data_IF_463982068581
#
_entry.id   IF_463982068581
#
_cell.length_a   1.000
_cell.length_b   1.000
_cell.length_c   1.000
_cell.angle_alpha   90.00
_cell.angle_beta   90.00
_cell.angle_gamma   90.00
#
_symmetry.space_group_name_H-M   'P 1'
#
loop_
_entity.id
_entity.type
_entity.pdbx_description
1 polymer ?
#
# COMPACT_ATOMS: atom_id res chain seq x y z
N UNK A 1 -11.47 0.55 20.12
CA UNK A 1 -11.75 -0.27 18.81
C UNK A 1 -10.38 0.75 18.07
N UNK A 2 -9.82 0.05 17.17
CA UNK A 2 -8.48 0.81 16.61
C UNK A 2 -8.68 -0.09 15.65
N UNK A 3 -8.16 0.70 14.12
CA UNK A 3 -8.55 0.44 12.89
C UNK A 3 -7.39 0.53 12.35
N UNK A 4 -6.88 -0.72 11.05
CA UNK A 4 -5.56 -0.32 10.24
C UNK A 4 -6.13 -0.19 8.54
N UNK A 5 -6.07 0.88 8.15
CA UNK A 5 -6.19 0.80 7.11
C UNK A 5 -4.72 1.04 5.98
N UNK A 6 -4.86 -0.13 4.64
CA UNK A 6 -3.57 -0.29 3.80
C UNK A 6 -4.26 -0.07 2.62
N UNK A 7 -3.37 0.99 2.30
CA UNK A 7 -3.42 1.63 1.09
C UNK A 7 -1.82 1.82 0.51
N UNK A 8 -1.75 1.88 -1.11
CA UNK A 8 -0.21 1.96 -1.42
C UNK A 8 0.10 3.35 -1.47
N UNK A 9 -0.60 4.26 -1.42
CA UNK A 9 -0.95 5.62 -1.19
C UNK A 9 -2.03 6.53 -0.25
N UNK A 10 -1.60 7.40 0.15
CA UNK A 10 -2.18 8.59 1.66
C UNK A 10 -1.48 9.56 1.00
N UNK A 11 -2.72 10.75 0.69
CA UNK A 11 -2.39 12.00 0.60
C UNK A 11 -3.17 13.02 0.62
N UNK A 12 -2.91 14.64 0.51
CA UNK A 12 -3.81 15.58 0.56
C UNK A 12 -3.86 15.58 -0.68
N UNK A 13 -2.57 15.46 -1.81
CA UNK A 13 -2.22 15.67 -3.20
C UNK A 13 -3.05 14.02 -3.77
N UNK A 14 -3.34 13.13 -3.56
CA UNK A 14 -4.08 12.24 -4.08
C UNK A 14 -5.66 12.48 -4.23
N UNK A 15 -5.96 12.99 -5.52
CA UNK A 15 -6.86 13.72 -5.85
C UNK A 15 -7.98 12.67 -6.16
N UNK A 16 -7.88 11.52 -6.56
CA UNK A 16 -8.87 10.10 -7.12
C UNK A 16 -8.71 8.61 -7.01
N UNK A 17 -9.32 8.20 -7.45
CA UNK A 17 -9.77 6.54 -6.89
C UNK A 17 -9.96 5.78 -5.85
N UNK A 18 -9.43 4.83 -5.56
CA UNK A 18 -9.62 3.91 -4.62
C UNK A 18 -8.95 4.71 -3.87
N UNK A 19 -7.77 4.82 -3.27
CA UNK A 19 -7.07 5.86 -2.62
C UNK A 19 -7.59 7.10 -1.94
N UNK A 20 -8.09 7.68 -3.10
CA UNK A 20 -9.02 8.92 -2.06
C UNK A 20 -10.37 8.34 -1.54
N UNK A 21 -11.04 7.55 -2.03
CA UNK A 21 -11.91 6.70 -0.96
C UNK A 21 -11.66 6.14 0.04
N UNK A 22 -10.58 5.29 0.27
CA UNK A 22 -9.49 4.66 1.16
C UNK A 22 -9.71 6.47 2.48
N UNK A 23 -8.95 7.23 2.30
CA UNK A 23 -8.77 8.71 2.49
C UNK A 23 -10.32 9.14 3.47
N UNK A 24 -11.08 9.35 2.09
CA UNK A 24 -12.73 9.50 2.73
C UNK A 24 -12.94 9.18 4.26
N UNK A 25 -13.08 7.43 4.35
CA UNK A 25 -13.49 6.48 5.19
C UNK A 25 -12.57 7.05 6.34
N UNK A 26 -11.36 6.68 6.20
CA UNK A 26 -10.60 6.81 7.57
C UNK A 26 -11.09 7.92 8.06
N UNK A 27 -10.84 9.47 7.37
CA UNK A 27 -11.11 10.80 7.90
C UNK A 27 -12.28 10.85 8.55
N UNK A 28 -13.61 9.82 7.73
CA UNK A 28 -14.33 9.72 8.83
C UNK A 28 -14.52 9.27 10.01
N UNK A 29 -13.97 7.83 9.75
CA UNK A 29 -14.29 6.69 11.17
C UNK A 29 -13.09 7.57 12.31
N UNK A 30 -11.82 7.84 11.75
CA UNK A 30 -11.42 8.98 12.67
C UNK A 30 -11.62 9.68 13.80
N UNK A 31 -13.08 10.16 13.70
CA UNK A 31 -13.81 10.82 14.75
C UNK A 31 -14.72 10.19 15.76
N UNK A 32 -14.56 8.86 15.53
CA UNK A 32 -15.39 7.87 15.92
C UNK A 32 -14.70 6.50 16.32
N UNK A 33 -13.11 6.39 16.27
CA UNK A 33 -12.69 5.55 16.59
C UNK A 33 -11.01 5.53 16.66
N UNK A 34 -9.87 5.38 17.12
CA UNK A 34 -8.43 5.06 16.34
C UNK A 34 -8.23 4.22 15.64
N UNK A 35 -8.39 5.27 14.69
CA UNK A 35 -7.68 4.78 13.19
C UNK A 35 -6.27 5.42 12.50
N UNK A 36 -5.63 4.18 12.10
CA UNK A 36 -3.76 4.52 11.30
C UNK A 36 -3.96 4.22 10.17
N UNK A 37 -3.45 4.84 9.31
CA UNK A 37 -3.18 4.52 8.11
C UNK A 37 -1.59 3.82 7.95
N UNK A 38 -1.38 2.50 7.62
CA UNK A 38 -0.25 1.88 7.07
C UNK A 38 -0.18 1.92 5.69
N UNK A 39 0.68 3.03 4.75
CA UNK A 39 0.83 3.50 3.26
C UNK A 39 2.89 3.61 2.81
N UNK A 40 2.84 3.36 1.63
CA UNK A 40 4.11 3.96 0.98
C UNK A 40 4.78 5.31 1.22
N UNK A 41 5.46 5.85 1.08
CA UNK A 41 6.29 7.17 1.19
C UNK A 41 5.87 7.86 -0.69
N UNK A 42 5.82 6.91 -1.18
CA UNK A 42 4.87 7.03 -2.64
C UNK A 42 3.91 7.85 -2.66
N UNK A 43 3.88 8.93 -4.05
CA UNK A 43 2.64 9.75 -4.29
C UNK A 43 2.54 9.69 -6.10
N UNK A 44 3.17 8.97 -6.49
CA UNK A 44 2.73 8.50 -7.73
C UNK A 44 2.60 6.74 -8.21
N UNK A 45 1.83 6.66 -8.91
CA UNK A 45 1.98 4.96 -9.39
C UNK A 45 2.49 4.65 -10.41
N UNK A 46 3.13 5.44 -10.91
CA UNK A 46 4.20 4.89 -12.19
C UNK A 46 5.12 4.83 -12.27
N UNK A 47 5.74 4.99 -10.98
CA UNK A 47 7.31 4.79 -10.45
C UNK A 47 7.42 4.14 -9.07
N UNK A 48 6.04 4.86 -7.91
CA UNK A 48 6.15 4.74 -6.54
C UNK A 48 7.77 4.79 -5.98
N UNK A 49 8.49 6.00 -6.75
CA UNK A 49 9.41 6.92 -6.14
C UNK A 49 8.73 7.58 -4.74
N UNK A 50 9.57 7.09 -3.77
CA UNK A 50 9.68 7.69 -2.59
C UNK A 50 9.43 9.44 -2.49
N UNK A 51 8.33 10.40 -2.15
CA UNK A 51 8.09 11.60 -2.38
C UNK A 51 8.15 12.18 -0.58
N UNK A 52 7.28 11.38 -0.05
CA UNK A 52 7.25 11.55 1.60
C UNK A 52 8.22 11.40 2.46
N UNK A 53 8.71 11.83 3.25
CA UNK A 53 9.58 11.56 4.37
C UNK A 53 8.88 10.11 4.91
N UNK A 54 9.75 8.93 5.32
CA UNK A 54 9.44 7.83 6.27
C UNK A 54 9.06 8.27 7.63
N UNK A 55 8.26 7.71 8.48
CA UNK A 55 7.87 7.49 9.65
C UNK A 55 6.30 7.96 9.61
N UNK A 56 5.83 8.89 10.80
CA UNK A 56 4.69 8.94 11.55
C UNK A 56 4.33 10.97 11.17
N UNK A 57 2.84 10.28 10.48
CA UNK A 57 2.48 11.75 10.25
C UNK A 57 0.98 12.18 11.06
N UNK A 58 0.02 13.04 11.28
CA UNK A 58 -1.23 13.16 11.20
C UNK A 58 -1.86 14.10 9.79
N UNK A 59 -2.73 13.40 9.62
CA UNK A 59 -3.53 13.94 8.40
C UNK A 59 -4.66 13.90 8.74
N UNK A 60 -5.24 15.27 8.75
CA UNK A 60 -7.05 15.20 9.12
C UNK A 60 -7.29 14.62 10.03
N UNK A 61 -6.95 14.31 11.48
CA UNK A 61 -7.04 13.68 12.71
C UNK A 61 -6.70 12.25 12.51
N UNK A 62 -6.08 11.50 11.17
CA UNK A 62 -5.91 10.37 10.91
C UNK A 62 -4.06 10.10 10.95
N UNK A 63 -3.75 9.40 12.04
CA UNK A 63 -2.51 8.55 12.09
C UNK A 63 -2.19 7.99 10.66
N UNK A 64 -1.07 8.27 10.24
CA UNK A 64 -0.47 7.67 8.88
C UNK A 64 1.08 7.51 9.31
N UNK A 65 1.37 5.99 8.99
CA UNK A 65 2.72 5.73 9.19
C UNK A 65 2.68 5.18 7.91
N UNK A 66 4.36 5.87 7.42
CA UNK A 66 4.81 5.54 6.28
C UNK A 66 5.86 4.88 6.09
N UNK A 67 5.94 4.51 4.98
CA UNK A 67 7.21 3.37 5.05
C UNK A 67 7.97 3.25 3.10
N UNK A 68 9.12 3.70 3.43
CA UNK A 68 10.00 3.31 2.35
C UNK A 68 9.44 2.28 0.91
N UNK A 69 9.73 2.68 -0.33
CA UNK A 69 9.73 1.47 -1.16
C UNK A 69 11.13 0.64 -1.08
N UNK A 70 11.50 -0.51 -1.19
CA UNK A 70 12.66 -0.89 -1.70
C UNK A 70 13.25 -0.41 -2.94
N UNK A 71 12.62 -0.33 -4.02
CA UNK A 71 13.43 0.18 -4.93
C UNK A 71 11.99 1.12 -6.45
N UNK A 72 12.42 2.40 -6.81
CA UNK A 72 11.10 2.48 -7.62
C UNK A 72 11.03 1.88 -8.91
N UNK A 73 9.47 1.69 -9.38
CA UNK A 73 9.31 0.61 -10.89
C UNK A 73 10.04 1.51 -12.14
N UNK A 74 10.60 0.51 -13.08
CA UNK A 74 11.09 0.93 -13.60
C UNK A 74 9.33 1.14 -14.80
N UNK A 75 8.97 1.86 -15.52
CA UNK A 75 7.90 1.63 -16.42
C UNK A 75 8.05 1.11 -17.75
N UNK A 76 9.37 1.01 -18.22
CA UNK A 76 9.70 0.48 -19.32
C UNK A 76 9.72 -1.42 -19.01
N UNK A 77 10.87 -1.47 -18.21
CA UNK A 77 11.09 -2.72 -17.49
C UNK A 77 9.82 -3.33 -17.43
N UNK A 78 8.42 -2.62 -16.72
CA UNK A 78 7.61 -2.90 -16.40
C UNK A 78 6.72 -3.49 -17.33
N UNK A 79 6.72 -2.75 -18.28
CA UNK A 79 5.48 -3.26 -19.44
C UNK A 79 5.84 -4.12 -19.93
N UNK A 80 7.80 -4.36 -20.37
CA UNK A 80 8.20 -5.47 -21.10
C UNK A 80 7.56 -6.98 -20.05
N UNK A 81 7.74 -6.50 -19.08
CA UNK A 81 7.50 -7.88 -18.33
C UNK A 81 6.25 -8.57 -17.93
N UNK A 82 5.30 -7.07 -18.00
CA UNK A 82 3.95 -7.21 -17.95
C UNK A 82 3.50 -7.86 -19.16
N UNK A 83 3.80 -7.69 -20.43
CA UNK A 83 3.35 -8.14 -21.69
C UNK A 83 4.03 -9.42 -22.03
N UNK A 84 4.95 -9.98 -21.10
CA UNK A 84 5.36 -11.04 -21.42
C UNK A 84 4.40 -12.53 -20.43
N UNK A 85 4.14 -11.43 -19.02
CA UNK A 85 3.41 -12.11 -18.02
C UNK A 85 1.97 -12.38 -18.99
N UNK A 86 1.33 -11.59 -19.74
CA UNK A 86 -0.08 -11.52 -20.40
C UNK A 86 0.02 -12.63 -21.64
N UNK A 87 0.79 -12.77 -22.44
CA UNK A 87 1.19 -13.50 -23.40
C UNK A 87 2.00 -14.82 -23.79
N UNK A 88 2.58 -14.67 -22.92
CA UNK A 88 3.70 -16.00 -22.60
C UNK A 88 3.26 -17.19 -22.07
N UNK A 89 3.27 -18.45 -21.64
CA UNK A 89 3.33 -19.24 -20.48
C UNK A 89 3.85 -18.76 -19.59
N UNK A 90 3.35 -19.08 -18.70
CA UNK A 90 4.27 -18.46 -16.88
C UNK A 90 4.01 -19.41 -15.89
N UNK A 91 5.02 -19.52 -14.59
CA UNK A 91 4.72 -20.12 -13.53
C UNK A 91 4.05 -19.17 -12.31
N UNK A 92 3.15 -19.58 -11.47
CA UNK A 92 3.12 -18.82 -10.53
C UNK A 92 4.35 -18.05 -10.21
N UNK A 93 5.72 -18.38 -10.00
CA UNK A 93 6.49 -17.64 -9.60
C UNK A 93 6.74 -16.10 -10.21
N UNK A 94 6.50 -16.74 -11.92
CA UNK A 94 6.72 -15.47 -12.65
C UNK A 94 5.37 -14.48 -11.86
N UNK A 95 4.49 -14.81 -12.03
CA UNK A 95 3.24 -13.98 -11.22
C UNK A 95 3.62 -12.79 -10.29
N UNK A 96 4.33 -13.87 -9.53
CA UNK A 96 4.64 -13.43 -7.94
C UNK A 96 5.87 -13.00 -8.15
N UNK A 97 6.88 -12.48 -9.05
CA UNK A 97 7.99 -12.04 -9.49
C UNK A 97 7.32 -10.28 -10.21
N UNK A 98 5.97 -10.32 -11.20
CA UNK A 98 5.36 -9.40 -11.61
C UNK A 98 4.89 -8.63 -10.52
N UNK A 99 4.55 -8.97 -9.62
CA UNK A 99 3.54 -8.41 -8.21
C UNK A 99 4.67 -7.52 -7.66
N UNK A 100 5.75 -8.19 -7.48
CA UNK A 100 6.89 -7.62 -6.67
C UNK A 100 7.13 -6.66 -7.53
N UNK A 101 7.76 -6.53 -8.78
CA UNK A 101 8.28 -5.28 -9.93
C UNK A 101 6.56 -4.53 -10.38
N UNK A 102 5.16 -4.82 -10.35
CA UNK A 102 4.36 -3.86 -10.13
C UNK A 102 4.36 -2.97 -8.70
N UNK A 103 4.94 -3.53 -7.48
CA UNK A 103 4.53 -2.36 -6.45
C UNK A 103 3.78 -2.17 -6.36
N UNK A 104 4.10 -0.66 -5.03
CA UNK A 104 4.84 -0.17 -4.75
C UNK A 104 5.26 -1.30 -3.56
N UNK A 105 6.87 -1.75 -3.74
CA UNK A 105 7.45 -3.02 -2.88
C UNK A 105 8.19 -2.27 -1.38
N UNK A 106 7.28 -3.01 -0.58
CA UNK A 106 7.70 -2.45 0.98
C UNK A 106 7.22 -3.26 2.06
N UNK A 107 8.63 -4.63 1.89
CA UNK A 107 9.44 -5.11 3.41
C UNK A 107 8.54 -4.84 4.60
N UNK A 108 8.88 -3.14 4.98
CA UNK A 108 8.72 -2.79 6.26
C UNK A 108 7.66 -2.20 6.51
N UNK A 109 6.48 -1.92 5.55
CA UNK A 109 5.17 -2.05 5.36
C UNK A 109 4.67 -3.26 5.81
N UNK A 110 4.80 -4.40 5.34
CA UNK A 110 4.14 -6.09 5.65
C UNK A 110 4.83 -6.19 7.27
N UNK A 111 6.27 -5.66 7.44
CA UNK A 111 6.47 -6.24 8.75
C UNK A 111 5.97 -5.32 9.96
N UNK A 112 5.45 -3.91 10.03
CA UNK A 112 4.64 -3.18 10.54
C UNK A 112 3.12 -4.17 10.63
N UNK A 113 2.39 -4.06 9.71
CA UNK A 113 1.31 -5.26 9.69
C UNK A 113 1.54 -6.34 10.10
N UNK A 114 2.18 -7.47 10.19
CA UNK A 114 2.81 -8.38 10.74
C UNK A 114 3.01 -8.09 13.15
N UNK A 115 3.55 -6.93 12.75
CA UNK A 115 3.68 -7.00 13.67
C UNK A 115 2.54 -6.44 14.71
N UNK A 116 1.39 -5.59 13.80
CA UNK A 116 0.39 -4.88 14.75
C UNK A 116 -0.35 -5.49 15.04
N UNK A 117 -0.26 -7.45 14.46
CA UNK A 117 -1.42 -8.42 14.39
C UNK A 117 -2.28 -8.04 15.85
N UNK A 118 -2.12 -7.73 17.01
CA UNK A 118 -2.28 -7.48 18.59
C UNK A 118 -3.06 -5.95 18.55
N UNK A 119 -2.52 -5.32 17.97
CA UNK A 119 -2.40 -3.64 18.36
C UNK A 119 -3.66 -3.02 17.88
N UNK A 120 -4.46 -3.75 16.70
CA UNK A 120 -5.89 -3.53 15.99
C UNK A 120 -6.69 -4.43 15.91
N UNK A 121 -8.28 -4.53 15.83
CA UNK A 121 -8.94 -4.88 15.59
C UNK A 121 -9.93 -5.29 14.75
N UNK A 122 -9.28 -4.65 13.49
CA UNK A 122 -9.64 -4.64 11.73
C UNK A 122 -8.26 -3.91 11.30
N UNK A 123 -7.98 -4.90 10.53
CA UNK A 123 -7.64 -4.25 8.94
C UNK A 123 -8.00 -4.24 7.94
N UNK A 124 -8.22 -3.10 7.02
CA UNK A 124 -9.12 -2.61 5.85
C UNK A 124 -8.29 -2.48 4.57
N UNK A 125 -8.00 -3.51 3.79
CA UNK A 125 -7.18 -3.29 3.01
C UNK A 125 -7.56 -2.20 1.66
N UNK A 126 -7.22 -1.29 0.90
CA UNK A 126 -7.38 -0.79 -0.27
C UNK A 126 -6.51 -1.20 -1.31
N UNK A 127 -6.86 -0.87 -2.98
CA UNK A 127 -6.68 -1.73 -3.54
C UNK A 127 -6.11 -2.52 -3.87
N UNK A 128 -6.75 -3.69 -4.18
CA UNK A 128 -6.27 -4.78 -4.93
C UNK A 128 -4.82 -5.10 -5.61
N UNK A 129 -4.79 -4.65 -6.59
CA UNK A 129 -3.87 -4.71 -7.67
C UNK A 129 -2.60 -4.73 -6.85
N UNK A 130 -2.46 -3.99 -5.46
CA UNK A 130 -0.87 -4.03 -5.15
C UNK A 130 0.04 -4.50 -4.11
N UNK A 131 0.72 -4.28 -3.90
CA UNK A 131 1.97 -5.45 -3.52
C UNK A 131 1.25 -5.28 -1.81
N UNK A 132 1.01 -3.96 -1.23
CA UNK A 132 0.67 -3.94 0.25
C UNK A 132 -0.46 -4.93 0.38
N UNK A 133 -1.84 -5.08 -0.25
CA UNK A 133 -2.93 -6.03 -0.44
C UNK A 133 -2.36 -7.63 -0.72
N UNK A 134 -1.73 -7.54 -1.86
CA UNK A 134 -1.19 -8.67 -2.63
C UNK A 134 -0.80 -9.33 -0.90
N UNK A 135 0.35 -8.95 -0.47
CA UNK A 135 1.48 -9.50 0.51
C UNK A 135 0.69 -9.57 1.92
N UNK A 136 0.08 -8.50 2.16
CA UNK A 136 -0.32 -7.62 3.45
C UNK A 136 -2.04 -8.34 4.12
N UNK A 137 -2.44 -9.03 2.85
CA UNK A 137 -4.05 -9.91 3.20
C UNK A 137 -3.47 -11.13 4.06
N UNK A 138 -2.36 -11.60 3.68
CA UNK A 138 -2.58 -13.28 4.09
C UNK A 138 -1.70 -12.86 5.52
N UNK A 139 -1.54 -11.71 5.84
CA UNK A 139 -0.47 -11.70 7.09
C UNK A 139 -1.57 -11.29 7.98
N UNK A 140 -2.89 -10.68 7.71
CA UNK A 140 -3.83 -10.79 8.98
C UNK A 140 -4.50 -11.81 9.72
N UNK A 141 -5.49 -11.72 10.41
CA UNK A 141 -6.17 -12.97 10.64
C UNK A 141 -7.86 -12.92 10.54
#
# INVERSE_FOLDING_TARGET
>A
MRLAFIVPRYGREVIGGGELHCRQIAERLARHCAVDVLTTCALDYETWADHYPPGDETINGVRVRRFPVTRPRDPAEFRAVTERIFHAPRTFLDEVAWMVRQGPCSPDLLDAIRRGRHDYDLFVFFIYLYFPTFFGLPLVP
#
